data_IF_048683363191
#
_entry.id   IF_048683363191
#
_cell.length_a   1.000
_cell.length_b   1.000
_cell.length_c   1.000
_cell.angle_alpha   90.00
_cell.angle_beta   90.00
_cell.angle_gamma   90.00
#
_symmetry.space_group_name_H-M   'P 1'
#
loop_
_entity.id
_entity.type
_entity.pdbx_description
1 polymer ?
#
# COMPACT_ATOMS: atom_id res chain seq x y z
N UNK A 1 10.99 -22.26 -25.70
CA UNK A 1 10.18 -21.61 -26.97
C UNK A 1 9.66 -19.58 -25.79
N UNK A 2 9.86 -18.83 -26.89
CA UNK A 2 9.83 -17.43 -26.33
C UNK A 2 8.04 -17.30 -26.23
N UNK A 3 7.67 -16.77 -25.09
CA UNK A 3 6.31 -16.26 -24.70
C UNK A 3 6.48 -14.98 -25.91
N UNK A 4 4.64 -15.28 -26.20
CA UNK A 4 4.19 -13.98 -26.67
C UNK A 4 4.36 -12.75 -25.79
N UNK A 5 3.64 -11.80 -26.82
CA UNK A 5 3.53 -10.44 -26.00
C UNK A 5 2.32 -10.52 -24.90
N UNK A 6 0.98 -11.22 -25.13
CA UNK A 6 -0.09 -11.56 -24.55
C UNK A 6 0.36 -12.74 -23.36
N UNK A 7 0.82 -13.50 -23.90
CA UNK A 7 1.47 -14.22 -22.32
C UNK A 7 1.95 -13.71 -21.36
N UNK A 8 3.33 -12.90 -22.05
CA UNK A 8 3.93 -11.93 -20.95
C UNK A 8 2.88 -10.98 -19.83
N UNK A 9 2.23 -10.39 -20.37
CA UNK A 9 1.37 -9.34 -19.58
C UNK A 9 0.16 -9.95 -19.00
N UNK A 10 -0.42 -11.67 -19.62
CA UNK A 10 -0.93 -12.53 -18.72
C UNK A 10 -0.35 -13.00 -17.67
N UNK A 11 0.83 -13.13 -17.37
CA UNK A 11 2.04 -13.80 -16.46
C UNK A 11 1.74 -12.32 -15.15
N UNK A 12 1.86 -11.55 -15.74
CA UNK A 12 2.36 -9.98 -15.15
C UNK A 12 1.25 -9.99 -14.03
N UNK A 13 0.14 -9.69 -14.73
CA UNK A 13 -0.64 -9.53 -14.61
C UNK A 13 -1.29 -10.85 -13.38
N UNK A 14 -0.89 -11.86 -13.72
CA UNK A 14 -1.34 -12.83 -12.80
C UNK A 14 -0.35 -12.98 -10.99
N UNK A 15 0.88 -12.24 -11.48
CA UNK A 15 1.42 -12.32 -10.79
C UNK A 15 1.51 -10.92 -9.86
N UNK A 16 1.15 -10.05 -10.25
CA UNK A 16 0.56 -8.89 -9.69
C UNK A 16 -0.63 -9.12 -8.52
N UNK A 17 -1.81 -10.18 -9.13
CA UNK A 17 -3.06 -10.30 -8.50
C UNK A 17 -2.37 -11.09 -7.07
N UNK A 18 -1.22 -11.55 -6.94
CA UNK A 18 -0.96 -12.04 -5.30
C UNK A 18 0.81 -11.25 -4.35
N UNK A 19 1.06 -10.34 -5.65
CA UNK A 19 2.28 -9.65 -5.32
C UNK A 19 1.74 -8.56 -4.09
N UNK A 20 3.19 -8.25 -3.44
CA UNK A 20 3.58 -7.60 -2.02
C UNK A 20 3.51 -8.37 -0.77
N UNK A 21 4.21 -8.29 -0.22
CA UNK A 21 4.49 -8.70 1.26
C UNK A 21 3.35 -9.62 1.70
N UNK A 22 2.35 -8.83 1.89
CA UNK A 22 1.52 -9.78 2.33
C UNK A 22 0.38 -10.74 1.47
N UNK A 23 1.30 -10.90 0.43
CA UNK A 23 0.12 -11.88 -1.29
C UNK A 23 -1.00 -10.96 -1.37
N UNK A 24 -1.26 -10.33 -0.70
CA UNK A 24 -3.01 -9.57 -1.52
C UNK A 24 -2.85 -8.52 -2.58
N UNK A 25 -1.62 -8.62 -3.77
CA UNK A 25 -1.41 -8.05 -4.27
C UNK A 25 -1.04 -6.56 -4.20
N UNK A 26 -1.21 -5.67 -5.23
CA UNK A 26 -0.38 -4.70 -5.60
C UNK A 26 -1.55 -3.41 -6.24
N UNK A 27 -2.18 -2.09 -6.05
CA UNK A 27 -2.44 -1.14 -6.02
C UNK A 27 -2.07 -0.33 -6.55
N UNK A 28 -1.88 0.38 -8.24
CA UNK A 28 -1.63 1.86 -8.07
C UNK A 28 -2.36 3.10 -7.35
N UNK A 29 -1.02 3.38 -7.01
CA UNK A 29 -2.15 4.80 -5.75
C UNK A 29 -1.11 6.00 -6.42
N UNK A 30 -1.77 7.18 -6.90
CA UNK A 30 -1.52 7.95 -7.80
C UNK A 30 -2.13 9.58 -7.35
N UNK A 31 -1.10 10.15 -6.56
CA UNK A 31 -1.49 11.72 -6.21
C UNK A 31 -0.27 12.66 -6.32
N UNK A 32 -0.99 13.61 -6.29
CA UNK A 32 -0.03 14.81 -5.64
C UNK A 32 -0.21 15.09 -4.12
N UNK A 33 1.38 15.47 -3.10
CA UNK A 33 1.46 15.94 -2.52
C UNK A 33 1.97 17.21 -1.78
N UNK A 34 2.32 17.27 -0.72
CA UNK A 34 2.76 18.58 -0.66
C UNK A 34 4.67 18.37 -0.58
N UNK A 35 5.15 19.60 -1.46
CA UNK A 35 6.65 19.38 -1.14
C UNK A 35 7.63 18.64 0.24
N UNK A 36 7.25 19.43 1.04
CA UNK A 36 7.14 19.31 2.78
C UNK A 36 6.70 17.43 2.54
N UNK A 37 5.50 17.05 2.61
CA UNK A 37 5.95 15.34 2.42
C UNK A 37 6.42 14.61 1.62
N UNK A 38 6.89 15.15 0.64
CA UNK A 38 7.78 14.28 -0.17
C UNK A 38 9.31 14.52 0.26
N UNK A 39 9.83 15.50 0.65
CA UNK A 39 10.98 15.57 1.69
C UNK A 39 10.84 14.94 2.65
N UNK A 40 9.67 14.94 3.86
CA UNK A 40 9.86 14.41 4.92
C UNK A 40 10.15 13.06 4.46
N UNK A 41 9.23 12.49 3.68
CA UNK A 41 9.07 10.96 3.28
C UNK A 41 10.53 10.61 2.82
N UNK A 42 11.50 11.41 1.96
CA UNK A 42 12.58 10.76 1.37
C UNK A 42 13.76 10.58 2.34
N UNK A 43 13.58 11.84 3.89
CA UNK A 43 14.42 11.61 4.53
C UNK A 43 14.40 10.65 5.80
N UNK A 44 13.25 10.04 5.98
CA UNK A 44 12.81 8.80 6.70
C UNK A 44 12.82 7.58 6.40
N UNK A 45 12.92 7.78 4.96
CA UNK A 45 13.37 6.35 4.15
C UNK A 45 14.87 6.27 4.10
N UNK A 46 15.64 7.62 3.97
CA UNK A 46 17.05 7.47 4.07
C UNK A 46 17.74 7.22 5.40
N UNK A 47 16.71 7.55 6.57
CA UNK A 47 16.91 7.34 7.84
C UNK A 47 17.38 5.71 7.83
N UNK A 48 16.23 5.47 7.44
CA UNK A 48 15.57 3.70 7.75
C UNK A 48 16.33 2.34 6.87
N UNK A 49 17.04 3.62 5.72
CA UNK A 49 17.60 2.33 4.64
C UNK A 49 16.35 2.04 4.20
N UNK A 50 15.52 2.34 3.78
CA UNK A 50 14.32 1.77 2.72
C UNK A 50 14.41 2.88 1.40
N UNK A 51 13.26 2.34 0.81
CA UNK A 51 13.04 3.04 -0.18
C UNK A 51 12.02 3.54 -0.02
N UNK A 52 11.62 5.01 -0.90
CA UNK A 52 10.04 5.91 -0.66
C UNK A 52 9.20 5.01 -0.46
N UNK A 53 8.82 4.13 -0.99
CA UNK A 53 7.93 3.23 -1.19
C UNK A 53 7.46 2.65 0.16
N UNK A 54 8.75 1.77 0.77
CA UNK A 54 8.26 1.13 1.46
C UNK A 54 8.14 1.61 2.72
N UNK A 55 8.92 2.92 2.73
CA UNK A 55 8.34 3.62 3.83
C UNK A 55 7.19 4.09 4.17
N UNK A 56 6.75 4.73 2.92
CA UNK A 56 5.09 5.22 2.67
C UNK A 56 4.00 4.15 3.39
N UNK A 57 4.84 2.40 2.87
CA UNK A 57 3.74 1.69 3.34
C UNK A 57 3.91 1.55 4.83
N UNK A 58 4.87 1.27 5.35
CA UNK A 58 5.10 0.96 6.68
C UNK A 58 4.45 2.12 7.67
N UNK A 59 4.27 3.64 7.04
CA UNK A 59 4.10 4.51 7.58
C UNK A 59 2.34 4.05 7.83
N UNK A 60 1.48 4.00 6.84
CA UNK A 60 0.31 4.21 6.21
C UNK A 60 -0.16 2.80 7.27
N UNK A 61 0.35 1.55 6.87
CA UNK A 61 -0.21 0.24 7.67
C UNK A 61 -0.24 0.42 9.19
N UNK A 62 0.92 1.03 9.42
CA UNK A 62 0.98 1.47 11.32
C UNK A 62 0.09 2.68 11.64
N UNK A 63 -0.48 3.30 10.91
CA UNK A 63 -1.41 4.24 11.56
C UNK A 63 -2.59 3.69 11.69
N UNK A 64 -3.16 3.30 10.43
CA UNK A 64 -4.20 2.18 10.39
C UNK A 64 -4.24 0.88 10.96
N UNK A 65 -3.04 0.31 11.67
CA UNK A 65 -3.13 -0.66 12.74
C UNK A 65 -3.55 -0.38 14.10
N UNK A 66 -3.14 0.96 14.38
CA UNK A 66 -3.35 1.83 15.55
C UNK A 66 -4.64 2.55 15.47
N UNK A 67 -5.30 2.79 14.56
CA UNK A 67 -6.90 3.00 14.66
C UNK A 67 -7.80 1.96 14.91
N UNK A 68 -7.35 0.67 13.80
CA UNK A 68 -8.12 -0.20 14.06
C UNK A 68 -8.04 -1.15 15.71
N UNK A 69 -6.96 -0.87 16.52
CA UNK A 69 -6.64 -0.94 17.73
C UNK A 69 -7.86 -0.21 18.36
N UNK A 70 -7.83 0.62 18.74
CA UNK A 70 -9.02 1.43 19.47
C UNK A 70 -10.41 1.44 18.90
N UNK A 71 -11.12 0.74 18.16
CA UNK A 71 -12.14 0.52 17.51
C UNK A 71 -12.72 -0.97 17.62
N UNK A 72 -14.21 -1.04 18.92
CA UNK A 72 -14.86 -1.92 19.18
C UNK A 72 -14.80 -3.28 17.80
N UNK A 73 -14.51 -4.18 17.96
CA UNK A 73 -15.19 -5.21 17.02
C UNK A 73 -16.59 -5.52 16.76
N UNK A 74 -17.08 -4.94 15.78
CA UNK A 74 -18.22 -5.45 15.03
C UNK A 74 -19.25 -4.13 15.68
N UNK A 75 -18.99 -2.72 15.84
CA UNK A 75 -19.77 -1.54 16.18
C UNK A 75 -20.12 -1.31 15.02
N UNK A 76 -20.71 -0.28 15.06
CA UNK A 76 -20.86 1.36 14.02
C UNK A 76 -19.87 1.69 13.40
N UNK A 77 -18.48 2.23 14.81
CA UNK A 77 -17.45 2.74 14.26
C UNK A 77 -16.66 2.02 13.47
N UNK A 78 -16.23 0.51 13.82
CA UNK A 78 -15.79 -0.38 13.03
C UNK A 78 -16.15 -0.49 11.76
N UNK A 79 -17.71 -0.64 11.22
CA UNK A 79 -18.38 -0.43 10.27
C UNK A 79 -18.06 0.91 9.29
N UNK A 80 -18.60 1.60 9.84
CA UNK A 80 -17.92 2.87 8.71
C UNK A 80 -16.36 3.16 8.48
N UNK A 81 -15.24 2.75 9.45
CA UNK A 81 -13.83 2.56 9.06
C UNK A 81 -13.67 1.73 8.05
N UNK A 82 -14.00 0.37 7.77
CA UNK A 82 -13.70 -0.35 7.29
C UNK A 82 -14.56 -0.18 5.53
N UNK A 83 -15.86 0.29 5.41
CA UNK A 83 -16.56 0.84 4.61
C UNK A 83 -16.33 1.96 3.88
N UNK A 84 -14.99 2.63 3.56
CA UNK A 84 -14.78 3.90 3.16
C UNK A 84 -15.07 3.72 1.68
N UNK A 85 -16.12 4.47 1.39
CA UNK A 85 -16.32 5.12 -0.21
C UNK A 85 -15.35 5.65 -0.83
N UNK A 86 -14.94 5.51 -1.86
CA UNK A 86 -13.72 6.08 -3.32
C UNK A 86 -13.84 6.57 -4.15
#
# INVERSE_FOLDING_TARGET
MAQTAAERQAAYRARRATAGNDGNGERRLSMWVTTETDLALARLAFRYLVTKREMLERLVVRADAAVIRRLEPDSAEWDAYFNVAR
#
